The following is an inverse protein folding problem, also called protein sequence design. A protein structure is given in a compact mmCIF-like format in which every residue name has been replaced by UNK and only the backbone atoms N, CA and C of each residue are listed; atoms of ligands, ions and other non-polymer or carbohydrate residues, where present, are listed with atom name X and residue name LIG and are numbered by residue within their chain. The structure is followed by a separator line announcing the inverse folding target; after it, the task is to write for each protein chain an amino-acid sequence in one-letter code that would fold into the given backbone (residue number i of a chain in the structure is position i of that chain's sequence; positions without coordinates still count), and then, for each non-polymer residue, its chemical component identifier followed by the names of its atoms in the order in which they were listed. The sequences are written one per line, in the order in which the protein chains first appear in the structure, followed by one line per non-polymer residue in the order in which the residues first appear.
data_IF_972584978976
#
_entry.id   IF_972584978976
#
_cell.length_a   1.000
_cell.length_b   1.000
_cell.length_c   1.000
_cell.angle_alpha   90.00
_cell.angle_beta   90.00
_cell.angle_gamma   90.00
#
_symmetry.space_group_name_H-M   'P 1'
#
loop_
_entity.id
_entity.type
_entity.pdbx_description
1 polymer ?
#
# COMPACT_ATOMS: atom_id res chain seq x y z
N UNK A 1 -0.95 -6.24 19.08
CA UNK A 1 -1.24 -5.51 17.90
C UNK A 1 -2.60 -5.40 17.82
N UNK A 2 -3.58 -4.25 17.01
CA UNK A 2 -4.81 -4.08 16.69
C UNK A 2 -5.34 -4.73 15.33
N UNK A 3 -5.75 -5.64 14.93
CA UNK A 3 -5.97 -6.65 13.75
C UNK A 3 -6.81 -5.85 12.93
N UNK A 4 -6.89 -5.57 11.77
CA UNK A 4 -7.53 -5.25 10.48
C UNK A 4 -9.15 -5.60 11.23
N UNK A 5 -9.97 -4.15 10.32
CA UNK A 5 -11.11 -4.13 10.95
C UNK A 5 -12.01 -3.45 9.77
N UNK A 6 -12.68 -4.13 9.42
CA UNK A 6 -13.59 -3.75 7.69
C UNK A 6 -14.31 -2.34 8.21
N UNK A 7 -15.22 -3.02 9.42
CA UNK A 7 -16.22 -1.69 9.75
C UNK A 7 -15.65 -0.37 10.19
N UNK A 8 -14.32 -0.33 10.79
CA UNK A 8 -13.64 0.84 11.19
C UNK A 8 -13.26 1.46 10.07
N UNK A 9 -12.52 0.55 9.54
CA UNK A 9 -12.23 1.24 7.95
C UNK A 9 -12.77 2.05 7.28
N UNK A 10 -13.92 1.13 6.78
CA UNK A 10 -15.31 1.81 6.10
C UNK A 10 -15.69 3.22 6.40
N UNK A 11 -16.19 3.12 7.75
CA UNK A 11 -15.93 4.10 8.62
C UNK A 11 -15.62 5.42 8.57
N UNK A 12 -14.40 5.39 8.79
CA UNK A 12 -13.18 6.67 8.39
C UNK A 12 -13.54 6.98 6.70
N UNK A 13 -13.92 6.35 6.04
CA UNK A 13 -13.83 6.92 4.49
C UNK A 13 -14.31 7.96 4.26
N UNK A 14 -14.22 8.91 3.26
CA UNK A 14 -14.96 9.84 2.91
C UNK A 14 -16.15 9.42 1.87
N UNK A 15 -16.92 10.49 1.15
CA UNK A 15 -18.20 9.52 0.42
C UNK A 15 -17.43 9.39 -0.66
N UNK A 16 -16.39 10.19 -1.24
CA UNK A 16 -15.40 10.05 -2.84
C UNK A 16 -15.33 8.77 -2.39
N UNK A 17 -14.32 7.83 -1.67
CA UNK A 17 -13.69 6.66 -1.94
C UNK A 17 -14.71 5.33 -1.52
N UNK A 18 -16.05 5.80 -0.90
CA UNK A 18 -17.16 4.67 -0.48
C UNK A 18 -17.21 4.71 -1.61
N UNK A 19 -17.82 5.45 -2.46
CA UNK A 19 -18.20 5.27 -3.94
C UNK A 19 -17.29 4.79 -5.14
N UNK A 20 -16.16 4.95 -5.03
CA UNK A 20 -14.92 4.71 -5.81
C UNK A 20 -14.66 3.28 -5.56
N UNK A 21 -14.22 2.79 -4.15
CA UNK A 21 -14.02 1.37 -4.50
C UNK A 21 -15.41 0.65 -3.85
N UNK A 22 -15.17 -0.29 -5.00
CA UNK A 22 -16.14 -1.58 -4.71
C UNK A 22 -16.68 -2.37 -4.05
N UNK A 23 -15.06 -3.08 -3.74
CA UNK A 23 -15.23 -3.93 -2.16
C UNK A 23 -14.07 -3.33 -1.17
N UNK A 24 -14.19 -4.04 -0.06
CA UNK A 24 -12.78 -3.88 0.89
C UNK A 24 -12.28 -5.50 0.87
N UNK A 25 -11.66 -6.00 1.19
CA UNK A 25 -11.04 -7.34 1.52
C UNK A 25 -10.34 -7.36 2.46
N UNK A 26 -10.06 -8.19 3.61
CA UNK A 26 -9.06 -7.99 4.93
C UNK A 26 -9.31 -10.03 5.01
N UNK A 27 -7.74 -10.24 4.71
CA UNK A 27 -7.30 -11.61 4.95
C UNK A 27 -6.40 -11.52 6.19
N UNK A 28 -6.50 -12.35 6.64
CA UNK A 28 -5.66 -13.33 7.91
C UNK A 28 -3.84 -13.43 7.51
N UNK A 29 -3.98 -14.28 6.47
CA UNK A 29 -2.55 -14.64 5.61
C UNK A 29 -2.97 -14.94 3.84
N UNK A 30 -2.20 -14.41 3.25
CA UNK A 30 -2.21 -14.51 1.84
C UNK A 30 -0.60 -15.19 1.51
N UNK A 31 -0.45 -15.32 0.09
CA UNK A 31 0.96 -15.57 -0.54
C UNK A 31 1.60 -13.71 -0.80
N UNK A 32 0.47 -12.75 -1.61
CA UNK A 32 0.60 -11.82 -1.77
C UNK A 32 -0.56 -10.73 -2.17
N UNK A 33 -0.95 -10.01 -1.51
CA UNK A 33 -2.11 -9.19 -1.87
C UNK A 33 -2.06 -8.24 -2.99
N UNK A 34 -1.71 -8.79 -3.87
CA UNK A 34 -1.22 -8.53 -5.45
C UNK A 34 -2.07 -9.25 -6.06
N UNK A 35 -1.64 -10.19 -5.82
CA UNK A 35 -2.20 -11.52 -6.60
C UNK A 35 -3.65 -11.85 -6.35
N UNK A 36 -4.01 -11.27 -5.43
CA UNK A 36 -5.41 -11.52 -4.90
C UNK A 36 -6.53 -10.53 -6.09
N UNK A 37 -5.78 -8.96 -6.20
CA UNK A 37 -6.05 -8.06 -6.76
C UNK A 37 -6.06 -8.35 -7.98
N UNK A 38 -5.09 -8.73 -8.93
CA UNK A 38 -4.86 -9.45 -10.17
C UNK A 38 -5.67 -10.28 -10.47
N UNK A 39 -5.91 -11.42 -9.68
CA UNK A 39 -7.00 -12.14 -9.86
C UNK A 39 -8.34 -11.69 -10.34
N UNK A 40 -8.61 -11.01 -9.64
CA UNK A 40 -10.30 -9.97 -9.42
C UNK A 40 -10.18 -9.18 -10.61
N UNK A 41 -9.13 -8.31 -10.94
CA UNK A 41 -8.98 -7.26 -11.90
C UNK A 41 -9.46 -8.69 -13.57
N UNK A 42 -8.63 -9.56 -13.76
CA UNK A 42 -9.18 -10.32 -14.77
C UNK A 42 -10.23 -10.70 -14.97
N UNK A 43 -11.61 -10.78 -14.01
CA UNK A 43 -12.53 -11.06 -14.12
C UNK A 43 -13.35 -10.01 -14.82
N UNK A 44 -12.77 -8.97 -13.25
CA UNK A 44 -13.62 -7.09 -13.29
C UNK A 44 -12.98 -6.42 -13.56
N UNK A 45 -12.32 -5.90 -14.64
CA UNK A 45 -11.11 -5.25 -14.91
C UNK A 45 -11.12 -3.63 -14.61
N UNK A 46 -12.78 -2.99 -14.72
CA UNK A 46 -12.77 -2.06 -13.72
C UNK A 46 -13.16 -1.53 -12.83
N UNK A 47 -13.23 -2.69 -12.02
CA UNK A 47 -14.04 -2.74 -10.65
C UNK A 47 -12.80 -2.39 -10.05
N UNK A 48 -12.92 -0.92 -8.72
CA UNK A 48 -11.47 -1.27 -8.07
C UNK A 48 -12.01 -1.57 -6.77
N UNK A 49 -11.08 -2.26 -6.37
CA UNK A 49 -10.74 -3.04 -4.97
C UNK A 49 -9.67 -3.06 -4.25
N UNK A 50 -9.97 -2.36 -2.73
CA UNK A 50 -9.07 -2.41 -2.07
C UNK A 50 -8.47 -4.06 -0.94
N UNK A 51 -7.29 -4.56 -1.01
CA UNK A 51 -6.83 -5.98 -0.47
C UNK A 51 -5.84 -5.51 1.04
N UNK A 52 -6.26 -6.16 1.89
CA UNK A 52 -5.58 -5.85 3.06
C UNK A 52 -5.10 -7.49 3.60
N UNK A 53 -4.06 -7.56 4.02
CA UNK A 53 -3.80 -8.80 4.51
C UNK A 53 -3.04 -8.77 5.71
N UNK A 54 -3.00 -9.09 7.31
CA UNK A 54 -2.44 -9.42 8.41
C UNK A 54 -0.87 -10.02 7.90
N UNK A 55 -0.39 -10.75 7.29
CA UNK A 55 0.44 -11.13 6.76
C UNK A 55 0.73 -11.56 5.43
N UNK A 56 2.04 -11.59 4.98
CA UNK A 56 1.99 -11.94 3.73
C UNK A 56 3.36 -13.42 3.69
N UNK A 57 3.00 -14.63 3.09
CA UNK A 57 4.01 -15.61 2.99
C UNK A 57 4.94 -15.68 2.06
N UNK A 58 4.56 -14.97 0.83
CA UNK A 58 5.11 -14.75 -0.32
C UNK A 58 5.54 -12.83 -0.62
N UNK A 59 5.47 -11.89 0.25
CA UNK A 59 5.50 -10.80 0.01
C UNK A 59 6.02 -10.48 -1.11
N UNK A 60 6.39 -9.75 -2.08
CA UNK A 60 6.88 -9.57 -3.01
C UNK A 60 7.57 -7.76 -3.23
N UNK A 61 8.88 -7.61 -3.62
CA UNK A 61 9.56 -6.42 -4.34
C UNK A 61 9.36 -6.21 -5.26
N UNK A 62 10.29 -5.48 -6.24
CA UNK A 62 10.34 -5.42 -7.35
C UNK A 62 11.50 -6.36 -7.60
N UNK A 63 11.64 -6.72 -8.97
CA UNK A 63 12.58 -7.23 -9.70
C UNK A 63 12.74 -8.48 -8.53
N UNK A 64 11.78 -9.63 -8.07
CA UNK A 64 11.89 -10.65 -7.58
C UNK A 64 12.29 -10.41 -6.07
N UNK A 65 12.48 -9.51 -5.32
CA UNK A 65 12.72 -9.56 -4.02
C UNK A 65 11.89 -9.67 -2.78
N UNK A 66 12.21 -10.06 -2.11
CA UNK A 66 10.92 -10.73 -0.94
C UNK A 66 10.99 -9.45 -0.10
N UNK A 67 9.29 -9.02 0.74
CA UNK A 67 9.03 -8.05 0.99
C UNK A 67 8.72 -8.79 2.78
N UNK A 68 9.54 -8.63 3.58
CA UNK A 68 9.15 -9.19 4.74
C UNK A 68 7.86 -8.69 5.20
N UNK A 69 6.95 -9.92 5.31
CA UNK A 69 5.83 -8.94 6.44
C UNK A 69 5.20 -9.68 7.47
N UNK A 70 5.61 -9.51 8.59
CA UNK A 70 5.21 -10.07 9.65
C UNK A 70 3.60 -10.00 9.73
N UNK A 71 3.25 -10.79 10.56
CA UNK A 71 1.75 -10.82 11.32
C UNK A 71 1.93 -9.45 12.12
N UNK A 72 0.06 -8.30 12.26
CA UNK A 72 -0.37 -7.76 12.84
C UNK A 72 0.53 -6.46 13.06
N UNK A 73 1.35 -6.31 12.30
CA UNK A 73 2.44 -5.46 12.52
C UNK A 73 2.36 -3.63 11.61
N UNK A 74 2.12 -4.21 10.35
CA UNK A 74 2.67 -3.27 9.23
C UNK A 74 1.08 -2.98 8.05
N UNK A 75 1.02 -2.50 7.62
CA UNK A 75 0.43 -2.51 6.22
C UNK A 75 0.70 -2.83 4.53
N UNK A 76 -0.08 -4.22 4.36
CA UNK A 76 0.05 -4.87 3.49
C UNK A 76 -0.92 -4.32 2.61
N UNK A 77 -1.55 -3.93 1.48
CA UNK A 77 -2.23 -3.38 1.27
C UNK A 77 -1.82 -3.19 -0.47
N UNK A 78 -3.14 -3.57 -1.16
CA UNK A 78 -3.49 -3.83 -2.68
C UNK A 78 -4.52 -3.04 -3.25
N UNK A 79 -4.22 -2.17 -4.27
CA UNK A 79 -5.48 -0.93 -4.37
C UNK A 79 -5.54 -1.87 -6.17
N UNK A 80 -6.57 -1.55 -6.74
CA UNK A 80 -6.59 -1.95 -8.19
C UNK A 80 -7.06 -0.62 -8.45
N UNK A 81 -6.90 0.04 -9.89
CA UNK A 81 -7.15 1.01 -10.34
C UNK A 81 -7.17 1.17 -11.60
N UNK A 82 -8.64 1.47 -12.65
CA UNK A 82 -8.50 1.06 -13.98
C UNK A 82 -8.24 2.69 -14.37
N UNK A 83 -7.62 2.70 -15.45
CA UNK A 83 -7.23 3.69 -16.33
C UNK A 83 -7.76 4.16 -17.78
N UNK A 84 -8.23 4.85 -18.25
CA UNK A 84 -8.37 5.29 -19.61
C UNK A 84 -7.23 5.69 -20.23
N UNK A 85 -6.02 5.56 -20.29
CA UNK A 85 -4.56 5.50 -20.61
C UNK A 85 -3.76 4.56 -21.28
N UNK A 86 -3.01 4.71 -22.07
CA UNK A 86 -2.21 3.13 -22.13
C UNK A 86 -1.06 3.40 -21.54
N UNK A 87 -0.57 1.96 -20.92
CA UNK A 87 0.13 1.67 -19.65
C UNK A 87 1.59 2.16 -20.08
N UNK A 88 2.21 2.76 -21.14
CA UNK A 88 3.34 3.82 -21.06
C UNK A 88 3.05 5.18 -20.74
N UNK A 89 1.90 5.51 -20.02
CA UNK A 89 1.66 6.65 -18.91
C UNK A 89 2.02 6.06 -17.68
N UNK A 90 2.26 5.14 -17.50
CA UNK A 90 2.12 4.79 -15.87
C UNK A 90 3.35 4.59 -15.82
N UNK A 91 4.57 4.91 -16.06
CA UNK A 91 5.89 4.86 -15.87
C UNK A 91 6.44 4.76 -14.18
N UNK A 92 6.26 6.16 -14.28
CA UNK A 92 6.32 6.99 -13.13
C UNK A 92 5.36 6.46 -12.31
N UNK A 93 3.69 5.83 -12.13
CA UNK A 93 2.88 6.08 -10.94
C UNK A 93 3.47 5.85 -9.99
N UNK A 94 4.45 4.72 -9.50
CA UNK A 94 4.72 4.63 -7.99
C UNK A 94 5.40 5.64 -7.41
N UNK A 95 5.86 6.90 -8.00
CA UNK A 95 6.54 7.89 -7.60
C UNK A 95 5.12 8.95 -7.17
N UNK A 96 4.23 8.93 -7.83
CA UNK A 96 2.96 9.68 -7.99
C UNK A 96 2.54 9.17 -6.55
N UNK A 97 2.38 8.14 -6.58
CA UNK A 97 1.71 7.05 -5.46
C UNK A 97 2.72 7.23 -4.04
N UNK A 98 3.85 7.09 -3.96
CA UNK A 98 5.12 7.34 -2.91
C UNK A 98 4.36 9.03 -2.57
N UNK A 99 4.76 10.27 -3.61
CA UNK A 99 4.28 11.51 -3.00
C UNK A 99 2.47 11.32 -2.42
N UNK A 100 1.73 10.85 -2.68
CA UNK A 100 -0.06 10.68 -1.95
C UNK A 100 0.37 10.53 -1.32
N UNK A 101 1.13 9.38 -0.78
CA UNK A 101 1.37 8.38 0.60
C UNK A 101 1.74 9.66 1.60
N UNK A 102 3.39 10.41 1.30
CA UNK A 102 3.54 11.62 1.98
C UNK A 102 2.62 12.50 2.27
N UNK A 103 1.58 12.34 1.46
CA UNK A 103 0.34 14.09 1.50
C UNK A 103 0.10 12.97 2.65
N UNK A 104 -0.77 12.01 2.65
CA UNK A 104 -1.73 11.50 3.20
C UNK A 104 -1.00 11.38 5.31
N UNK A 105 0.38 11.07 4.92
CA UNK A 105 0.95 10.94 6.13
C UNK A 105 0.97 12.12 7.11
N UNK A 106 0.97 13.57 6.25
CA UNK A 106 1.16 15.07 6.82
C UNK A 106 -0.28 15.20 7.23
N UNK A 107 -1.44 14.20 6.47
CA UNK A 107 -2.78 14.91 7.10
C UNK A 107 -2.95 14.02 8.35
N UNK A 108 -2.13 13.05 8.23
CA UNK A 108 -2.68 11.80 9.50
C UNK A 108 -1.97 12.69 10.31
N UNK A 109 -0.81 13.21 10.66
CA UNK A 109 -0.35 14.24 11.54
C UNK A 109 1.21 13.77 11.82
N UNK A 110 1.73 12.92 10.80
CA UNK A 110 2.90 12.54 10.83
C UNK A 110 3.88 13.75 10.27
N UNK A 111 4.77 14.41 11.09
CA UNK A 111 5.23 15.66 10.43
C UNK A 111 6.91 14.95 10.51
N UNK A 112 7.33 14.39 10.09
CA UNK A 112 8.66 13.94 9.68
C UNK A 112 9.20 13.98 8.23
N UNK A 113 10.17 14.10 8.15
CA UNK A 113 10.19 14.54 6.02
C UNK A 113 10.65 12.61 6.23
N UNK A 114 9.67 12.29 5.36
CA UNK A 114 9.96 10.93 4.56
C UNK A 114 9.91 11.40 3.06
N UNK A 115 11.27 10.59 2.51
CA UNK A 115 11.87 10.89 1.39
C UNK A 115 11.48 10.02 0.29
N UNK A 116 11.52 10.21 -0.83
CA UNK A 116 11.07 9.25 -1.97
C UNK A 116 12.93 8.75 -2.59
N UNK A 117 12.88 6.75 -2.91
CA UNK A 117 13.75 6.75 -2.83
C UNK A 117 13.89 6.32 -4.41
N UNK A 118 14.19 6.96 -5.42
CA UNK A 118 14.06 6.10 -7.33
C UNK A 118 13.98 4.98 -7.18
N UNK A 119 13.13 3.84 -7.58
CA UNK A 119 11.32 4.54 -8.58
C UNK A 119 10.79 4.02 -7.48
N UNK A 120 10.53 3.76 -6.13
CA UNK A 120 9.70 3.00 -5.95
C UNK A 120 9.61 2.63 -4.11
N UNK A 121 10.63 3.35 -3.34
CA UNK A 121 10.99 3.42 -1.99
C UNK A 121 10.73 4.51 -0.95
N UNK A 122 10.18 4.60 -0.02
CA UNK A 122 10.20 5.50 0.96
C UNK A 122 11.16 5.30 2.12
N UNK A 123 11.91 6.42 2.28
CA UNK A 123 13.18 6.38 2.95
C UNK A 123 12.72 6.90 4.24
N UNK A 124 13.00 7.48 5.17
CA UNK A 124 13.47 7.77 6.41
C UNK A 124 14.82 7.77 6.64
N UNK A 125 16.14 8.92 7.21
CA UNK A 125 17.50 8.67 7.43
C UNK A 125 17.99 7.89 6.78
N UNK A 126 18.03 7.58 5.74
CA UNK A 126 18.75 6.29 5.15
C UNK A 126 18.14 5.04 4.92
N UNK A 127 17.17 4.91 5.72
CA UNK A 127 16.42 3.20 6.42
C UNK A 127 15.08 3.48 5.64
N UNK A 128 14.91 2.23 4.63
CA UNK A 128 13.71 1.86 4.25
C UNK A 128 12.39 2.01 5.43
N UNK A 129 11.22 2.70 5.50
CA UNK A 129 10.11 2.88 5.78
C UNK A 129 9.29 1.63 4.86
N UNK A 130 8.79 2.54 3.58
CA UNK A 130 8.33 1.41 2.71
C UNK A 130 8.14 1.76 0.75
N UNK A 131 7.44 0.33 0.48
CA UNK A 131 7.66 0.27 -0.58
C UNK A 131 6.73 0.32 -1.52
N UNK A 132 6.49 0.70 -2.72
CA UNK A 132 5.48 0.13 -3.53
C UNK A 132 5.62 -0.54 -4.86
N UNK A 133 4.81 -1.30 -5.25
CA UNK A 133 4.73 -2.27 -6.20
C UNK A 133 3.94 -2.29 -7.06
N UNK A 134 3.89 -1.47 -8.79
CA UNK A 134 3.24 -1.38 -9.68
C UNK A 134 2.88 -2.40 -10.77
N UNK A 135 1.69 -3.42 -10.91
CA UNK A 135 1.63 -4.30 -11.60
C UNK A 135 0.65 -4.06 -12.52
N UNK A 136 1.14 -4.21 -13.91
CA UNK A 136 -0.06 -3.40 -14.62
C UNK A 136 -0.68 -4.94 -15.57
N UNK A 137 -2.02 -4.87 -16.02
CA UNK A 137 -2.76 -5.62 -16.98
C UNK A 137 -3.17 -4.77 -18.19
N UNK A 138 -2.88 -4.70 -19.43
CA UNK A 138 -3.32 -4.16 -20.24
C UNK A 138 -4.48 -4.62 -21.10
N UNK A 139 -5.39 -3.95 -21.32
CA UNK A 139 -6.81 -4.20 -21.66
C UNK A 139 -7.70 -4.19 -23.42
N UNK A 140 -7.26 -2.63 -23.73
CA UNK A 140 -7.49 -1.91 -25.19
C UNK A 140 -5.99 -0.80 -25.41
N UNK A 141 -5.77 -0.99 -26.36
CA UNK A 141 -4.39 0.01 -26.84
C UNK A 141 -4.95 1.53 -26.17
N UNK A 142 -5.94 2.13 -25.10
CA UNK A 142 -5.90 3.05 -24.46
C UNK A 142 -6.53 2.91 -22.69
N UNK A 143 -6.60 1.88 -22.58
CA UNK A 143 -6.88 1.00 -21.05
C UNK A 143 -5.92 0.50 -20.91
N UNK A 144 -5.79 0.29 -19.47
CA UNK A 144 -5.29 -0.59 -18.61
C UNK A 144 -5.81 -0.83 -17.26
N UNK A 145 -5.19 -1.43 -16.16
CA UNK A 145 -5.82 -1.43 -15.01
C UNK A 145 -4.24 -1.33 -14.55
N UNK A 146 -3.82 -0.95 -13.35
CA UNK A 146 -2.71 -1.00 -12.35
C UNK A 146 -3.34 -1.85 -11.21
N UNK A 147 -2.61 -2.59 -10.66
CA UNK A 147 -2.36 -3.64 -9.13
C UNK A 147 -1.41 -2.37 -8.24
N UNK A 148 -1.54 -1.50 -7.27
CA UNK A 148 -0.91 -0.36 -6.60
C UNK A 148 -0.70 -1.55 -5.29
N UNK A 149 0.12 -2.30 -5.29
CA UNK A 149 0.41 -2.80 -3.56
C UNK A 149 1.78 -1.70 -2.94
N UNK A 150 1.07 -1.75 -1.58
CA UNK A 150 1.79 -0.44 -0.77
C UNK A 150 2.21 -1.99 0.75
N UNK A 151 3.60 -1.41 0.37
CA UNK A 151 3.94 -2.18 1.94
C UNK A 151 4.48 -1.11 2.71
N UNK A 152 4.05 -1.17 4.26
CA UNK A 152 4.70 -0.17 5.12
C UNK A 152 4.88 -0.06 6.30
N UNK A 153 6.00 -0.05 7.31
CA UNK A 153 6.33 -0.64 8.21
C UNK A 153 5.45 0.23 9.28
N UNK A 154 5.10 -0.42 10.12
CA UNK A 154 4.03 0.71 10.93
C UNK A 154 4.05 0.53 12.40
N UNK A 155 4.11 -0.67 13.20
CA UNK A 155 4.67 -0.81 14.50
C UNK A 155 5.21 -2.23 14.66
N UNK A 156 6.72 -2.25 13.84
CA UNK A 156 7.46 -2.99 13.64
C UNK A 156 8.29 -2.74 14.01
N UNK A 157 9.08 -3.73 14.92
CA UNK A 157 10.23 -3.04 15.42
C UNK A 157 11.77 -3.92 15.12
N UNK A 158 12.61 -3.59 15.26
CA UNK A 158 13.91 -4.30 14.93
C UNK A 158 14.25 -5.11 15.83
N UNK A 159 13.75 -5.04 16.60
CA UNK A 159 14.14 -6.83 17.61
C UNK A 159 13.59 -8.02 17.24
N UNK A 160 12.88 -7.95 15.73
CA UNK A 160 11.89 -9.04 15.85
C UNK A 160 12.68 -10.07 14.32
N UNK A 161 13.53 -9.26 14.05
CA UNK A 161 13.86 -10.03 13.07
C UNK A 161 15.26 -9.89 12.54
N UNK A 162 16.08 -10.78 12.36
CA UNK A 162 17.73 -11.20 11.69
C UNK A 162 17.66 -10.96 10.20
N UNK A 163 16.56 -11.03 9.53
CA UNK A 163 16.28 -11.31 7.96
C UNK A 163 16.01 -10.56 7.00
N UNK A 164 16.39 -9.08 7.08
CA UNK A 164 16.72 -7.87 6.43
C UNK A 164 17.76 -7.40 6.15
N UNK A 165 18.17 -7.65 5.30
CA UNK A 165 19.29 -7.42 4.26
C UNK A 165 20.01 -5.96 3.78
N UNK A 166 18.66 -5.03 4.40
CA UNK A 166 19.48 -3.17 4.25
C UNK A 166 18.56 -2.12 5.64
N UNK A 167 19.02 -1.55 6.22
CA UNK A 167 19.02 -0.60 6.57
C UNK A 167 17.12 -0.12 6.08
N UNK A 168 16.13 -0.50 7.64
CA UNK A 168 15.02 -0.43 7.76
C UNK A 168 14.85 0.64 8.60
N UNK A 169 13.14 0.76 8.89
CA UNK A 169 12.86 1.59 9.98
C UNK A 169 11.10 1.51 10.00
N UNK A 170 10.43 1.27 10.94
CA UNK A 170 9.14 1.77 11.35
C UNK A 170 8.81 3.05 11.27
N UNK A 171 7.35 3.45 11.10
CA UNK A 171 6.66 4.56 11.25
C UNK A 171 6.60 4.53 13.21
N UNK A 172 6.74 3.71 13.89
CA UNK A 172 6.43 3.65 15.21
C UNK A 172 7.99 3.98 15.77
N UNK A 173 9.35 3.53 15.10
CA UNK A 173 10.31 3.84 15.54
C UNK A 173 10.96 5.66 15.15
N UNK A 174 10.33 5.79 14.10
CA UNK A 174 9.98 7.17 13.59
C UNK A 174 9.65 8.22 14.51
N UNK A 175 8.46 7.93 14.46
CA UNK A 175 7.46 9.31 15.69
C UNK A 175 7.70 8.56 17.40
N UNK A 176 8.45 7.74 17.95
CA UNK A 176 8.38 7.09 19.18
C UNK A 176 6.78 6.96 19.53
N UNK A 177 6.03 6.48 18.93
CA UNK A 177 4.64 6.50 19.04
C UNK A 177 3.66 5.12 18.39
N UNK A 178 2.83 3.95 19.02
CA UNK A 178 2.47 3.51 18.06
C UNK A 178 1.33 4.03 17.03
N UNK A 179 0.98 3.87 16.07
CA UNK A 179 -0.23 4.20 15.45
C UNK A 179 -1.27 3.03 15.22
N UNK A 180 -2.48 3.40 14.92
CA UNK A 180 -3.57 2.60 14.40
C UNK A 180 -3.33 2.65 13.10
N UNK A 181 -3.28 1.14 12.63
CA UNK A 181 -3.41 0.41 11.34
C UNK A 181 -4.20 0.95 10.71
N UNK A 182 -5.93 0.87 11.50
CA UNK A 182 -7.17 0.98 10.42
C UNK A 182 -7.69 2.43 10.44
N UNK A 183 -7.02 3.39 10.75
CA UNK A 183 -7.40 4.78 10.97
C UNK A 183 -6.27 5.30 9.43
N UNK A 184 -5.31 4.82 9.72
CA UNK A 184 -3.84 4.95 8.54
C UNK A 184 -4.22 4.47 7.17
N UNK A 185 -5.34 3.21 7.16
CA UNK A 185 -5.53 2.65 5.91
C UNK A 185 -6.39 3.36 5.81
N UNK A 186 -7.64 3.81 6.44
CA UNK A 186 -8.77 4.91 5.93
C UNK A 186 -8.03 6.33 4.76
N UNK A 187 -6.80 7.02 5.66
CA UNK A 187 -6.20 7.67 5.58
C UNK A 187 -5.79 7.50 3.93
N UNK A 188 -5.07 6.62 4.02
CA UNK A 188 -4.61 6.27 2.49
C UNK A 188 -5.07 5.98 1.45
N UNK A 189 -6.77 5.23 1.46
CA UNK A 189 -7.33 5.33 0.66
C UNK A 189 -8.07 6.28 0.08
N UNK A 190 -8.01 6.98 1.13
CA UNK A 190 -9.12 8.36 0.92
C UNK A 190 -8.19 9.63 -0.04
N UNK A 191 -6.69 9.39 0.28
CA UNK A 191 -5.73 10.06 -0.72
C UNK A 191 -5.74 9.76 -1.89
N UNK A 192 -5.37 8.26 -2.31
CA UNK A 192 -5.75 7.39 -3.09
C UNK A 192 -7.00 7.59 -4.22
N UNK A 193 -7.98 7.42 -3.82
CA UNK A 193 -9.12 7.67 -4.55
C UNK A 193 -9.44 9.20 -4.91
N UNK A 194 -9.03 10.10 -3.65
CA UNK A 194 -8.69 11.72 -4.17
C UNK A 194 -7.82 12.15 -5.11
N UNK A 195 -6.94 11.36 -5.32
CA UNK A 195 -5.79 11.65 -6.59
C UNK A 195 -5.40 11.47 -7.78
N UNK A 196 -6.12 10.22 -7.71
CA UNK A 196 -6.24 8.84 -8.97
C UNK A 196 -7.25 9.74 -9.83
#
# INVERSE_FOLDING_TARGET
MTSFNKKTISNALNKKTREAISDIHILNSVTSTNDVVLSEIKSHPTKTIAVFAEEQTQGRGRLGRTWISPPHSNIYLSLSWHFQQPILQLLDLSIVIAKIIIQALKKYGITQTIEIKYPNDLIFENKKWGGILIETVNHQPRSCSAVIGIGLNVNFSSEKTDKIDQPWTSLSEITQSKHDRNLMCACLLNALCEAL
#
